data_IF_073564605065
#
_entry.id   IF_073564605065
#
_cell.length_a   1.000
_cell.length_b   1.000
_cell.length_c   1.000
_cell.angle_alpha   90.00
_cell.angle_beta   90.00
_cell.angle_gamma   90.00
#
_symmetry.space_group_name_H-M   'P 1'
#
loop_
_entity.id
_entity.type
_entity.pdbx_description
1 polymer ?
#
# COMPACT_ATOMS: atom_id res chain seq x y z
N UNK A 1 -17.63 47.96 15.99
CA UNK A 1 -16.69 46.69 15.15
C UNK A 1 -17.76 45.93 16.34
N UNK A 2 -18.50 44.72 15.67
CA UNK A 2 -18.93 43.60 16.74
C UNK A 2 -17.76 42.86 17.25
N UNK A 3 -17.78 42.32 18.36
CA UNK A 3 -16.88 41.40 19.26
C UNK A 3 -17.16 39.88 18.32
N UNK A 4 -15.96 39.46 18.05
CA UNK A 4 -16.64 37.90 17.84
C UNK A 4 -16.87 37.06 18.30
N UNK A 5 -17.71 36.09 17.64
CA UNK A 5 -18.51 35.41 18.92
C UNK A 5 -18.03 33.59 18.20
N UNK A 6 -18.48 32.87 18.53
CA UNK A 6 -18.33 31.17 18.03
C UNK A 6 -19.38 30.78 16.93
N UNK A 7 -20.70 31.89 17.20
CA UNK A 7 -21.36 31.35 16.15
C UNK A 7 -20.91 32.35 15.07
N UNK A 8 -20.10 33.33 14.73
CA UNK A 8 -19.28 33.78 13.75
C UNK A 8 -18.60 32.70 12.92
N UNK A 9 -17.65 31.87 14.02
CA UNK A 9 -16.83 30.80 14.00
C UNK A 9 -17.51 29.87 12.85
N UNK A 10 -18.41 28.93 13.48
CA UNK A 10 -19.37 28.62 13.20
C UNK A 10 -20.11 28.60 11.60
N UNK A 11 -20.24 29.67 11.47
CA UNK A 11 -21.14 30.05 10.41
C UNK A 11 -19.81 30.09 9.33
N UNK A 12 -18.67 30.57 9.34
CA UNK A 12 -17.71 30.35 8.42
C UNK A 12 -17.24 28.91 8.40
N UNK A 13 -17.31 27.84 9.40
CA UNK A 13 -16.90 26.40 9.18
C UNK A 13 -18.10 26.31 8.40
N UNK A 14 -19.26 26.39 8.70
CA UNK A 14 -20.10 26.28 7.33
C UNK A 14 -20.25 26.04 6.09
N UNK A 15 -19.38 26.89 6.03
CA UNK A 15 -19.17 27.82 4.84
C UNK A 15 -18.20 26.78 4.16
N UNK A 16 -17.19 26.46 5.12
CA UNK A 16 -15.67 25.81 4.64
C UNK A 16 -15.14 26.86 4.38
N UNK A 17 -15.64 27.93 5.48
CA UNK A 17 -13.87 28.84 5.44
C UNK A 17 -13.10 28.48 6.51
N UNK A 18 -12.04 27.74 6.22
CA UNK A 18 -11.35 27.65 7.50
C UNK A 18 -10.50 28.49 8.04
N UNK A 19 -10.37 29.24 6.69
CA UNK A 19 -9.35 30.22 7.67
C UNK A 19 -9.86 31.56 8.21
N UNK A 20 -11.22 32.00 7.48
CA UNK A 20 -11.98 33.09 8.46
C UNK A 20 -12.40 32.32 9.56
N UNK A 21 -12.77 30.92 9.84
CA UNK A 21 -12.93 30.54 10.92
C UNK A 21 -11.69 30.66 11.68
N UNK A 22 -10.45 30.01 11.11
CA UNK A 22 -9.21 30.13 12.41
C UNK A 22 -8.94 31.48 13.07
N UNK A 23 -9.15 32.70 11.80
CA UNK A 23 -8.89 33.66 12.27
C UNK A 23 -9.82 34.67 13.29
N UNK A 24 -11.26 34.02 13.56
CA UNK A 24 -12.15 34.16 14.03
C UNK A 24 -12.17 34.10 15.65
N UNK A 25 -12.12 32.12 15.79
CA UNK A 25 -11.22 31.64 16.94
C UNK A 25 -9.84 32.00 17.78
N UNK A 26 -8.92 32.67 17.13
CA UNK A 26 -7.85 33.36 17.44
C UNK A 26 -7.72 34.65 18.28
N UNK A 27 -9.36 35.30 17.66
CA UNK A 27 -9.21 36.66 17.86
C UNK A 27 -10.45 36.56 19.67
N UNK A 28 -10.78 35.43 19.53
CA UNK A 28 -12.13 34.67 20.36
C UNK A 28 -11.57 35.41 22.23
N UNK A 29 -11.85 36.41 22.17
CA UNK A 29 -11.66 35.88 24.45
C UNK A 29 -12.48 35.25 25.35
N UNK A 30 -12.17 34.23 25.45
CA UNK A 30 -13.21 33.32 26.24
C UNK A 30 -12.84 32.76 27.73
N UNK A 31 -13.97 32.91 28.41
CA UNK A 31 -13.31 32.66 29.85
C UNK A 31 -14.41 31.12 29.98
N UNK A 32 -13.15 30.08 31.22
CA UNK A 32 -14.02 29.07 31.60
C UNK A 32 -13.57 27.64 30.70
N UNK A 33 -13.38 26.90 31.30
CA UNK A 33 -12.34 25.51 30.47
C UNK A 33 -13.07 25.22 29.45
N UNK A 34 -14.65 24.95 29.64
CA UNK A 34 -15.50 24.36 28.29
C UNK A 34 -15.38 25.04 27.35
N UNK A 35 -15.06 26.78 27.26
CA UNK A 35 -15.14 27.32 25.89
C UNK A 35 -13.99 27.43 25.89
N UNK A 36 -12.75 27.75 26.68
CA UNK A 36 -11.68 27.12 25.86
C UNK A 36 -10.93 25.66 25.07
N UNK A 37 -11.75 24.86 25.73
CA UNK A 37 -11.70 23.63 25.38
C UNK A 37 -12.50 23.70 23.47
N UNK A 38 -13.32 24.30 23.54
CA UNK A 38 -14.45 24.33 22.21
C UNK A 38 -13.78 24.83 21.39
N UNK A 39 -13.16 25.99 21.84
CA UNK A 39 -11.87 26.80 20.99
C UNK A 39 -11.10 26.30 20.39
N UNK A 40 -10.24 25.57 21.51
CA UNK A 40 -9.09 25.17 20.79
C UNK A 40 -8.78 24.11 20.07
N UNK A 41 -10.42 23.21 20.15
CA UNK A 41 -10.83 22.39 19.54
C UNK A 41 -11.13 22.55 18.01
N UNK A 42 -12.08 23.51 17.86
CA UNK A 42 -12.29 23.69 16.53
C UNK A 42 -11.26 24.74 15.82
N UNK A 43 -10.34 25.70 16.74
CA UNK A 43 -8.89 26.26 15.86
C UNK A 43 -7.83 24.59 15.07
N UNK A 44 -7.96 23.76 15.84
CA UNK A 44 -7.17 22.73 15.58
C UNK A 44 -7.69 21.90 14.55
N UNK A 45 -8.36 22.01 14.65
CA UNK A 45 -9.74 21.32 12.92
C UNK A 45 -9.50 21.99 12.31
N UNK A 46 -9.64 23.23 12.30
CA UNK A 46 -9.22 24.17 11.42
C UNK A 46 -8.28 24.43 10.57
N UNK A 47 -6.74 24.25 11.95
CA UNK A 47 -5.97 24.46 10.94
C UNK A 47 -5.09 23.10 10.76
N UNK A 48 -5.80 22.02 10.78
CA UNK A 48 -5.70 20.20 9.82
C UNK A 48 -6.19 20.73 8.39
N UNK A 49 -7.66 20.92 8.56
CA UNK A 49 -7.96 21.62 7.16
C UNK A 49 -6.91 22.54 6.37
N UNK A 50 -6.59 23.25 7.41
CA UNK A 50 -5.81 24.40 6.27
C UNK A 50 -4.13 24.02 5.73
N UNK A 51 -4.00 22.40 6.26
CA UNK A 51 -2.73 21.60 6.24
C UNK A 51 -1.74 22.42 7.15
N UNK A 52 -1.73 22.95 8.57
CA UNK A 52 -1.11 23.55 9.25
C UNK A 52 -0.87 23.20 10.46
N UNK A 53 0.10 21.46 10.36
CA UNK A 53 -0.04 20.49 11.31
C UNK A 53 0.65 20.48 12.93
N UNK A 54 1.66 21.52 12.56
CA UNK A 54 2.36 22.62 13.97
C UNK A 54 1.04 23.05 14.75
N UNK A 55 0.81 23.98 14.18
CA UNK A 55 -0.45 24.59 14.68
C UNK A 55 -1.55 23.71 15.15
N UNK A 56 -2.16 22.20 14.62
CA UNK A 56 -3.13 22.12 14.74
C UNK A 56 -2.83 20.94 16.47
N UNK A 57 -1.56 20.22 16.62
CA UNK A 57 -0.66 20.43 17.55
C UNK A 57 -1.00 21.16 18.59
N UNK A 58 -0.29 22.06 18.56
CA UNK A 58 -0.50 23.03 19.24
C UNK A 58 -1.85 23.03 20.05
N UNK A 59 -2.73 23.92 18.98
CA UNK A 59 -3.98 24.35 19.59
C UNK A 59 -4.86 22.35 20.15
N UNK A 60 -4.42 21.36 19.56
CA UNK A 60 -4.94 20.14 20.31
C UNK A 60 -4.22 19.69 21.80
N UNK A 61 -2.98 19.96 21.86
CA UNK A 61 -2.17 20.03 22.93
C UNK A 61 -2.73 20.80 23.94
N UNK A 62 -3.56 22.46 23.65
CA UNK A 62 -3.90 23.17 25.09
C UNK A 62 -5.24 22.58 25.10
N UNK A 63 -6.04 21.98 24.49
CA UNK A 63 -7.36 21.60 24.50
C UNK A 63 -7.26 20.45 25.04
N UNK A 64 -6.48 19.91 25.21
CA UNK A 64 -6.41 18.25 25.95
C UNK A 64 -6.00 18.89 27.51
N UNK A 65 -5.24 20.08 27.70
CA UNK A 65 -4.92 20.62 29.08
C UNK A 65 -6.31 20.74 29.92
N UNK A 66 -7.06 21.18 29.26
CA UNK A 66 -8.62 21.23 29.93
C UNK A 66 -9.22 20.26 30.26
N UNK A 67 -9.08 19.08 29.42
CA UNK A 67 -9.51 17.52 30.18
C UNK A 67 -9.06 16.28 29.34
N UNK A 68 -8.35 15.45 30.38
CA UNK A 68 -7.86 14.30 29.32
C UNK A 68 -9.15 13.09 29.34
N UNK A 69 -10.04 13.78 29.37
CA UNK A 69 -11.46 13.16 29.45
C UNK A 69 -11.95 13.00 27.58
N UNK A 70 -11.60 13.41 26.82
CA UNK A 70 -11.98 13.89 25.55
C UNK A 70 -11.08 13.14 24.66
N UNK A 71 -11.71 12.45 23.62
CA UNK A 71 -11.25 11.55 22.69
C UNK A 71 -10.45 12.58 21.71
N UNK A 72 -11.24 13.60 21.57
CA UNK A 72 -10.87 14.70 20.17
C UNK A 72 -9.16 15.08 19.91
N UNK A 73 -8.73 15.61 21.45
CA UNK A 73 -7.58 16.26 21.21
C UNK A 73 -6.39 15.01 20.65
N UNK A 74 -6.88 13.53 21.43
CA UNK A 74 -5.85 12.81 20.70
C UNK A 74 -5.80 12.24 19.25
N UNK A 75 -6.64 12.12 18.94
CA UNK A 75 -6.83 11.85 17.32
C UNK A 75 -6.63 13.19 16.58
N UNK A 76 -6.84 14.40 16.90
CA UNK A 76 -5.90 15.78 16.02
C UNK A 76 -4.23 15.53 16.37
N UNK A 77 -3.98 15.21 17.74
CA UNK A 77 -2.62 15.40 17.78
C UNK A 77 -1.32 14.37 16.97
N UNK A 78 -2.66 12.85 17.33
CA UNK A 78 -2.06 11.96 16.50
C UNK A 78 -2.09 12.12 14.58
N UNK A 79 -2.91 12.62 14.20
CA UNK A 79 -3.25 13.23 12.85
C UNK A 79 -2.32 14.05 12.51
N UNK A 80 -1.84 14.93 12.84
CA UNK A 80 -1.12 15.96 13.00
C UNK A 80 0.48 15.63 12.75
N UNK A 81 1.02 14.71 14.48
CA UNK A 81 1.83 14.19 14.00
C UNK A 81 2.44 13.40 12.59
N UNK A 82 1.46 12.60 12.44
CA UNK A 82 1.48 11.39 11.11
C UNK A 82 1.65 12.05 10.11
N UNK A 83 0.39 13.68 10.29
CA UNK A 83 1.31 13.76 8.39
C UNK A 83 2.28 15.14 8.63
N UNK A 84 3.24 15.27 10.00
CA UNK A 84 4.26 15.97 10.06
C UNK A 84 5.44 15.00 9.60
N UNK A 85 5.39 13.21 9.60
CA UNK A 85 6.11 12.30 9.20
C UNK A 85 6.87 12.00 10.72
N UNK A 86 6.30 12.57 11.78
CA UNK A 86 6.13 11.84 13.12
C UNK A 86 5.81 10.44 13.42
N UNK A 87 5.67 9.78 12.73
CA UNK A 87 5.04 8.55 12.61
C UNK A 87 4.79 7.35 14.29
N UNK A 88 5.79 7.64 14.69
CA UNK A 88 6.59 7.23 15.65
C UNK A 88 5.36 7.97 17.30
N UNK A 89 5.67 8.96 17.34
CA UNK A 89 5.04 10.18 17.91
C UNK A 89 3.27 9.71 18.33
N UNK A 90 2.94 9.65 16.95
CA UNK A 90 1.70 9.54 16.56
C UNK A 90 1.18 8.33 17.14
N UNK A 91 2.16 7.61 16.92
CA UNK A 91 1.41 6.04 17.46
C UNK A 91 1.53 6.36 18.70
N UNK A 92 2.57 6.58 19.83
CA UNK A 92 2.27 6.87 20.72
C UNK A 92 1.10 7.47 21.29
N UNK A 93 0.77 8.73 20.67
CA UNK A 93 0.09 9.30 21.61
C UNK A 93 -1.61 8.95 20.88
N UNK A 94 -1.67 8.61 19.70
CA UNK A 94 -2.66 7.40 19.52
C UNK A 94 -3.27 6.37 20.47
N UNK A 95 -2.09 5.10 20.65
CA UNK A 95 -2.35 4.08 21.70
C UNK A 95 -2.22 4.84 22.87
N UNK A 96 -1.89 6.16 23.85
CA UNK A 96 -2.08 6.31 24.89
C UNK A 96 -3.62 6.81 24.56
N UNK A 97 -4.35 7.31 23.46
CA UNK A 97 -5.68 7.88 23.84
C UNK A 97 -6.16 6.55 24.00
N UNK A 98 -6.14 5.49 22.88
CA UNK A 98 -6.79 4.32 23.09
C UNK A 98 -6.96 3.46 24.05
N UNK A 99 -6.07 3.45 25.76
CA UNK A 99 -5.65 3.51 26.75
C UNK A 99 -7.36 4.09 27.32
N UNK A 100 -7.50 5.58 27.01
CA UNK A 100 -8.35 6.56 27.94
C UNK A 100 -9.82 5.85 27.34
N UNK A 101 -9.42 5.80 26.04
CA UNK A 101 -10.82 6.28 24.89
C UNK A 101 -10.98 4.56 24.13
N UNK A 102 -10.89 3.52 24.67
CA UNK A 102 -11.15 2.08 23.93
C UNK A 102 -12.02 1.87 22.61
N UNK A 103 -13.19 2.74 22.44
CA UNK A 103 -14.28 2.78 21.33
C UNK A 103 -14.26 4.07 20.64
N UNK A 104 -13.08 5.00 20.93
CA UNK A 104 -13.31 6.00 20.41
C UNK A 104 -12.36 5.68 18.60
N UNK A 105 -13.81 5.84 17.55
CA UNK A 105 -13.38 5.69 15.81
C UNK A 105 -12.18 6.45 15.99
N UNK A 106 -12.24 7.59 15.86
CA UNK A 106 -11.34 8.44 15.28
C UNK A 106 -10.11 8.36 16.04
N UNK A 107 -9.72 7.78 16.95
CA UNK A 107 -8.63 7.84 17.55
C UNK A 107 -7.68 6.13 17.19
N UNK A 108 -8.69 5.24 16.99
CA UNK A 108 -8.52 4.10 16.30
C UNK A 108 -7.96 4.37 14.61
N UNK A 109 -9.04 4.90 13.93
CA UNK A 109 -8.65 5.28 13.11
C UNK A 109 -6.97 5.81 12.56
N UNK A 110 -6.25 6.87 13.03
CA UNK A 110 -5.06 7.39 13.23
C UNK A 110 -4.18 6.23 14.09
N UNK A 111 -4.65 5.32 14.91
CA UNK A 111 -3.91 4.45 15.10
C UNK A 111 -3.15 3.36 14.20
N UNK A 112 -4.17 3.20 13.95
CA UNK A 112 -4.70 2.05 12.34
C UNK A 112 -3.34 2.42 11.76
N UNK A 113 -4.00 3.79 10.44
CA UNK A 113 -2.74 4.55 9.97
C UNK A 113 -1.70 4.68 10.36
N UNK A 114 -0.71 4.72 11.60
CA UNK A 114 0.33 4.61 11.64
C UNK A 114 0.82 3.35 12.07
N UNK A 115 0.27 2.75 12.36
CA UNK A 115 0.47 0.67 12.50
C UNK A 115 0.62 0.74 11.04
N UNK A 116 0.05 0.90 10.37
CA UNK A 116 -0.01 0.48 8.69
C UNK A 116 1.59 1.55 7.98
N UNK A 117 1.62 2.25 8.78
CA UNK A 117 2.87 3.10 8.18
C UNK A 117 4.03 2.75 9.00
N UNK A 118 4.00 1.97 9.71
CA UNK A 118 5.20 1.21 10.62
C UNK A 118 5.59 -0.38 10.21
N UNK A 119 4.36 -0.33 9.30
CA UNK A 119 4.29 -1.87 8.81
C UNK A 119 4.14 -3.28 9.67
N UNK A 120 3.43 -2.66 11.09
CA UNK A 120 2.93 -3.58 11.84
C UNK A 120 1.40 -3.78 12.00
N UNK A 121 1.26 -4.80 10.90
CA UNK A 121 0.00 -5.24 9.82
C UNK A 121 -0.53 -5.70 11.22
N UNK A 122 -0.14 -6.48 12.05
CA UNK A 122 -1.21 -7.93 12.74
C UNK A 122 -1.31 -7.22 13.58
N UNK A 123 -1.00 -6.14 14.58
CA UNK A 123 -1.66 -4.97 15.50
C UNK A 123 -2.65 -3.86 15.42
N UNK A 124 -2.36 -3.66 14.00
CA UNK A 124 -3.30 -2.94 13.31
C UNK A 124 -4.72 -3.46 13.02
N UNK A 125 -4.98 -4.85 12.27
CA UNK A 125 -6.08 -5.74 12.19
C UNK A 125 -7.28 -5.08 13.24
N UNK A 126 -6.93 -5.29 14.47
CA UNK A 126 -8.46 -4.97 15.45
C UNK A 126 -8.64 -3.71 15.90
N UNK A 127 -7.64 -3.08 15.47
CA UNK A 127 -7.87 -1.47 15.84
C UNK A 127 -8.55 -0.99 14.21
N UNK A 128 -8.14 -1.76 13.16
CA UNK A 128 -8.94 -1.26 12.29
C UNK A 128 -10.51 -1.56 11.85
N UNK A 129 -10.95 -2.36 12.88
CA UNK A 129 -12.12 -3.19 12.97
C UNK A 129 -13.08 -2.29 13.35
N UNK A 130 -12.60 -1.44 15.13
CA UNK A 130 -13.39 -0.38 15.64
C UNK A 130 -13.20 1.09 15.11
N UNK A 131 -12.27 0.98 13.95
CA UNK A 131 -12.47 2.87 13.04
C UNK A 131 -13.28 2.58 11.84
N UNK A 132 -13.21 1.34 11.72
CA UNK A 132 -14.24 1.24 10.53
C UNK A 132 -15.82 1.03 10.37
N UNK A 133 -16.24 0.58 12.13
CA UNK A 133 -17.36 0.64 12.43
C UNK A 133 -17.93 1.59 12.98
N UNK A 134 -16.98 3.03 12.81
CA UNK A 134 -16.99 3.81 13.78
C UNK A 134 -17.36 5.04 12.31
N UNK A 135 -16.37 5.21 11.36
CA UNK A 135 -15.66 5.92 10.41
C UNK A 135 -16.14 5.18 8.92
N UNK A 136 -17.25 4.53 8.75
CA UNK A 136 -17.21 3.39 7.55
C UNK A 136 -17.35 4.05 6.02
N UNK A 137 -17.15 5.42 6.26
CA UNK A 137 -16.76 6.36 4.92
C UNK A 137 -15.89 6.90 5.02
N UNK A 138 -14.80 6.97 5.67
CA UNK A 138 -13.29 7.36 5.43
C UNK A 138 -12.65 6.80 4.62
N UNK A 139 -12.35 7.35 3.60
CA UNK A 139 -11.43 6.99 2.49
C UNK A 139 -10.10 6.25 2.21
N UNK A 140 -9.23 7.22 3.31
CA UNK A 140 -7.95 6.74 3.78
C UNK A 140 -7.81 5.65 4.65
N UNK A 141 -9.18 5.51 5.64
CA UNK A 141 -9.48 4.50 6.32
C UNK A 141 -9.90 3.01 5.54
N UNK A 142 -10.85 3.37 4.79
CA UNK A 142 -11.44 2.05 3.97
C UNK A 142 -10.13 1.32 3.14
N UNK A 143 -9.25 2.12 2.94
CA UNK A 143 -8.17 1.92 1.88
C UNK A 143 -7.02 1.39 2.91
N UNK A 144 -6.95 1.56 3.93
CA UNK A 144 -5.59 1.10 4.95
C UNK A 144 -6.43 -0.38 5.45
N UNK A 145 -8.16 -0.59 5.55
CA UNK A 145 -8.45 -1.62 6.35
C UNK A 145 -8.84 -2.64 5.13
N UNK A 146 -8.55 -2.26 3.85
CA UNK A 146 -8.88 -3.18 2.57
C UNK A 146 -7.41 -3.85 2.43
N UNK A 147 -6.16 -2.93 2.52
CA UNK A 147 -4.77 -3.19 2.42
C UNK A 147 -4.60 -4.67 3.56
N UNK A 148 -5.38 -4.34 4.69
CA UNK A 148 -4.79 -4.90 6.05
C UNK A 148 -5.82 -6.54 5.71
N UNK A 149 -6.76 -6.75 5.25
CA UNK A 149 -7.75 -7.74 5.53
C UNK A 149 -7.61 -8.42 4.21
N UNK A 150 -6.83 -7.89 3.03
CA UNK A 150 -6.85 -8.49 1.83
C UNK A 150 -6.22 -9.90 2.24
N UNK A 151 -5.11 -10.30 2.75
CA UNK A 151 -4.14 -11.59 2.94
C UNK A 151 -5.54 -12.31 4.21
N UNK A 152 -5.70 -12.14 4.82
CA UNK A 152 -7.09 -12.68 5.74
C UNK A 152 -8.26 -12.73 5.34
N UNK A 153 -9.15 -11.39 4.98
CA UNK A 153 -10.26 -12.21 4.55
C UNK A 153 -10.44 -10.76 3.23
N UNK A 154 -10.71 -11.72 2.21
CA UNK A 154 -10.44 -11.13 0.88
C UNK A 154 -11.98 -10.45 0.64
N UNK A 155 -13.19 -10.97 1.25
CA UNK A 155 -14.37 -10.14 1.26
C UNK A 155 -14.64 -9.22 2.03
N UNK A 156 -13.97 -8.85 3.09
CA UNK A 156 -14.39 -7.86 4.14
C UNK A 156 -13.01 -6.82 2.75
N UNK A 157 -12.17 -6.62 2.80
CA UNK A 157 -11.44 -6.15 2.18
C UNK A 157 -11.80 -5.70 0.21
N UNK A 158 -12.72 -6.38 0.15
CA UNK A 158 -12.89 -6.11 -1.13
C UNK A 158 -14.14 -5.39 -1.11
N UNK A 159 -15.39 -5.51 -0.18
CA UNK A 159 -16.11 -4.24 0.42
C UNK A 159 -15.15 -3.14 0.66
N UNK A 160 -14.30 -3.01 1.68
CA UNK A 160 -13.67 -1.77 1.60
C UNK A 160 -13.00 -1.17 0.67
N UNK A 161 -12.84 -1.71 -0.20
CA UNK A 161 -12.58 -1.07 -1.19
C UNK A 161 -13.21 -0.40 -2.32
N UNK A 162 -14.69 -1.67 -2.39
CA UNK A 162 -15.65 -1.43 -3.15
C UNK A 162 -16.27 -0.06 -2.01
N UNK A 163 -16.24 0.18 -1.03
CA UNK A 163 -16.91 1.34 -0.80
C UNK A 163 -15.90 2.76 -0.79
N UNK A 164 -14.60 2.48 -1.11
CA UNK A 164 -13.84 3.73 -0.99
C UNK A 164 -13.96 3.96 -2.55
N UNK A 165 -13.99 3.25 -3.25
CA UNK A 165 -14.55 3.26 -4.70
C UNK A 165 -15.50 4.38 -4.80
N UNK A 166 -16.83 3.67 -4.15
CA UNK A 166 -18.46 4.38 -3.97
C UNK A 166 -18.04 6.08 -3.78
N UNK A 167 -16.85 6.15 -2.41
CA UNK A 167 -16.80 7.23 -1.92
C UNK A 167 -15.60 8.42 -2.76
N UNK A 168 -14.67 7.97 -3.25
CA UNK A 168 -14.01 8.43 -4.29
C UNK A 168 -14.01 7.85 -5.48
N UNK A 169 -15.20 7.88 -6.63
CA UNK A 169 -15.07 7.73 -7.42
C UNK A 169 -13.78 8.12 -8.32
N UNK A 170 -13.02 9.00 -8.30
CA UNK A 170 -11.88 9.38 -8.74
C UNK A 170 -10.48 8.59 -8.87
N UNK A 171 -10.28 7.77 -7.26
CA UNK A 171 -9.42 7.18 -6.74
C UNK A 171 -9.03 6.26 -7.29
N UNK A 172 -8.26 5.91 -8.59
CA UNK A 172 -8.11 4.87 -9.07
C UNK A 172 -7.10 3.22 -8.46
N UNK A 173 -6.67 4.21 -7.67
CA UNK A 173 -6.15 2.71 -6.31
C UNK A 173 -6.93 1.74 -5.74
N UNK A 174 -8.27 2.62 -5.46
CA UNK A 174 -9.28 2.07 -5.01
C UNK A 174 -10.27 0.77 -5.51
N UNK A 175 -10.32 1.48 -6.81
CA UNK A 175 -10.88 0.90 -8.03
C UNK A 175 -9.87 -0.50 -8.52
N UNK A 176 -8.37 -0.39 -8.82
CA UNK A 176 -8.09 -1.27 -8.71
C UNK A 176 -7.67 -2.43 -7.57
N UNK A 177 -7.38 -1.60 -6.21
CA UNK A 177 -8.07 -2.90 -5.54
C UNK A 177 -8.77 -3.80 -5.26
N UNK A 178 -10.04 -3.03 -5.85
CA UNK A 178 -11.37 -3.83 -5.13
C UNK A 178 -11.28 -4.73 -6.98
N UNK A 179 -11.06 -4.30 -7.75
CA UNK A 179 -10.98 -5.42 -9.34
C UNK A 179 -10.28 -6.40 -9.17
N UNK A 180 -8.77 -6.20 -8.11
CA UNK A 180 -7.99 -7.18 -8.29
C UNK A 180 -8.46 -8.51 -7.12
N UNK A 181 -9.15 -7.96 -6.06
CA UNK A 181 -9.82 -8.89 -5.39
C UNK A 181 -11.43 -9.65 -5.81
N UNK A 182 -11.99 -8.77 -6.69
CA UNK A 182 -13.31 -8.99 -7.03
C UNK A 182 -12.81 -10.38 -8.29
N UNK A 183 -11.91 -10.21 -9.19
CA UNK A 183 -11.36 -10.83 -10.18
C UNK A 183 -10.21 -12.10 -9.91
N UNK A 184 -9.70 -12.76 -9.32
CA UNK A 184 -8.41 -13.39 -8.93
C UNK A 184 -7.80 -13.69 -9.84
N UNK A 185 -6.60 -13.34 -10.71
CA UNK A 185 -5.71 -13.10 -11.53
C UNK A 185 -5.25 -14.33 -11.55
N UNK A 186 -5.86 -14.82 -12.84
CA UNK A 186 -5.01 -16.50 -13.30
C UNK A 186 -5.08 -16.47 -14.84
N UNK A 187 -3.45 -17.03 -14.89
CA UNK A 187 -2.99 -16.92 -16.07
C UNK A 187 -3.31 -15.27 -17.32
N UNK A 188 -3.39 -16.19 -18.27
CA UNK A 188 -3.69 -14.63 -19.34
C UNK A 188 -4.82 -13.63 -19.65
N UNK A 189 -5.97 -13.93 -18.82
CA UNK A 189 -6.98 -12.68 -18.18
C UNK A 189 -6.04 -11.66 -17.35
N UNK A 190 -5.13 -11.61 -16.72
CA UNK A 190 -4.62 -10.15 -15.77
C UNK A 190 -4.34 -9.29 -16.46
N UNK A 191 -3.47 -9.52 -17.59
CA UNK A 191 -3.60 -8.63 -18.84
C UNK A 191 -4.64 -7.55 -19.50
N UNK A 192 -5.69 -8.49 -19.68
CA UNK A 192 -7.27 -7.74 -20.14
C UNK A 192 -7.76 -7.08 -18.72
N UNK A 193 -7.47 -7.47 -17.60
CA UNK A 193 -8.28 -6.40 -16.72
C UNK A 193 -8.18 -5.55 -16.59
N UNK A 194 -6.16 -4.86 -16.23
CA UNK A 194 -5.67 -3.68 -16.30
C UNK A 194 -6.24 -2.50 -17.06
N UNK A 195 -6.66 -3.09 -18.48
CA UNK A 195 -7.08 -2.39 -19.99
C UNK A 195 -8.50 -1.70 -19.20
N UNK A 196 -8.91 -2.36 -18.82
CA UNK A 196 -10.67 -1.76 -18.20
C UNK A 196 -10.34 -0.57 -16.50
N UNK A 197 -9.16 -0.36 -16.46
CA UNK A 197 -9.41 0.82 -15.55
C UNK A 197 -9.02 2.12 -15.97
N UNK A 198 -9.72 3.20 -15.62
CA UNK A 198 -9.57 4.48 -16.14
C UNK A 198 -8.20 4.94 -16.70
N UNK A 199 -8.59 5.64 -17.96
CA UNK A 199 -7.16 5.65 -18.96
C UNK A 199 -6.20 6.56 -18.31
N UNK A 200 -6.27 7.68 -17.59
CA UNK A 200 -4.90 8.08 -17.29
C UNK A 200 -3.69 7.73 -16.28
N UNK A 201 -4.28 6.58 -14.88
CA UNK A 201 -3.06 5.82 -14.78
C UNK A 201 -3.31 4.77 -14.70
N UNK A 202 -4.18 3.82 -15.67
CA UNK A 202 -4.10 2.93 -16.53
C UNK A 202 -3.50 2.32 -17.47
N UNK A 203 -3.53 3.31 -18.21
CA UNK A 203 -2.52 2.66 -19.91
C UNK A 203 -1.06 2.58 -19.01
N UNK A 204 -0.75 3.28 -18.98
CA UNK A 204 0.77 3.31 -18.75
C UNK A 204 1.17 1.71 -17.58
N UNK A 205 0.00 1.81 -16.89
CA UNK A 205 -0.01 0.45 -15.85
C UNK A 205 -0.21 -0.99 -16.49
N UNK A 206 -1.44 -0.69 -17.08
CA UNK A 206 -1.90 -1.87 -18.08
C UNK A 206 -1.08 -2.35 -19.08
N UNK A 207 -0.10 -1.54 -19.43
CA UNK A 207 0.84 -1.80 -20.60
C UNK A 207 2.23 -2.39 -20.23
N UNK A 208 2.26 -2.16 -18.92
CA UNK A 208 3.33 -2.73 -17.94
C UNK A 208 3.17 -4.22 -17.50
N UNK A 209 1.98 -4.42 -16.66
CA UNK A 209 1.60 -5.21 -16.45
C UNK A 209 1.14 -6.47 -17.63
N UNK A 210 1.09 -6.03 -18.52
CA UNK A 210 0.81 -6.41 -19.76
C UNK A 210 2.35 -7.23 -20.23
N UNK A 211 3.29 -6.58 -20.01
CA UNK A 211 4.86 -6.66 -20.66
C UNK A 211 5.05 -7.78 -19.37
N UNK A 212 5.01 -7.23 -17.96
CA UNK A 212 5.60 -8.09 -17.24
C UNK A 212 4.84 -9.86 -17.14
N UNK A 213 3.51 -9.73 -17.14
CA UNK A 213 2.84 -11.02 -17.26
C UNK A 213 3.48 -11.62 -18.87
N UNK A 214 3.23 -10.84 -19.78
CA UNK A 214 3.75 -11.41 -21.19
C UNK A 214 5.17 -12.06 -20.90
N UNK A 215 6.10 -11.55 -20.68
CA UNK A 215 7.59 -11.38 -20.03
C UNK A 215 7.84 -12.99 -19.07
N UNK A 216 6.89 -12.94 -18.20
CA UNK A 216 6.93 -14.03 -17.27
C UNK A 216 6.31 -15.56 -17.94
N UNK A 217 4.94 -15.59 -19.28
CA UNK A 217 4.51 -16.43 -19.71
C UNK A 217 5.54 -16.96 -20.42
N UNK A 218 6.37 -16.15 -21.05
CA UNK A 218 7.46 -16.31 -22.25
C UNK A 218 8.58 -16.78 -21.32
N UNK A 219 8.86 -16.22 -20.42
CA UNK A 219 10.60 -16.66 -19.88
C UNK A 219 10.81 -18.25 -20.13
N UNK A 220 9.94 -18.96 -19.38
CA UNK A 220 10.08 -20.44 -19.26
C UNK A 220 9.64 -21.05 -20.93
N UNK A 221 9.07 -21.04 -21.26
CA UNK A 221 9.28 -21.44 -22.99
C UNK A 221 10.80 -20.89 -23.59
N UNK A 222 11.35 -19.34 -23.47
CA UNK A 222 12.65 -19.35 -24.19
C UNK A 222 13.39 -20.03 -23.20
N UNK A 223 13.37 -20.17 -21.81
CA UNK A 223 13.97 -21.63 -21.63
C UNK A 223 14.41 -22.83 -21.96
N UNK A 224 13.10 -23.31 -21.98
CA UNK A 224 13.03 -24.79 -22.77
C UNK A 224 13.85 -25.42 -24.16
N UNK A 225 13.20 -24.00 -25.23
CA UNK A 225 14.10 -23.79 -26.59
C UNK A 225 15.39 -23.97 -26.17
N UNK A 226 16.22 -22.87 -25.29
CA UNK A 226 17.40 -22.72 -25.09
C UNK A 226 17.83 -23.90 -24.75
N UNK A 227 17.31 -24.46 -23.72
CA UNK A 227 17.24 -25.88 -23.24
C UNK A 227 17.55 -26.82 -24.18
N UNK A 228 16.52 -27.02 -25.26
CA UNK A 228 17.13 -28.05 -26.40
C UNK A 228 17.56 -27.87 -26.97
N UNK A 229 18.15 -25.88 -27.54
CA UNK A 229 19.12 -25.98 -28.51
C UNK A 229 20.36 -26.19 -28.09
N UNK A 230 20.85 -25.99 -26.54
CA UNK A 230 21.92 -26.52 -25.74
C UNK A 230 21.97 -27.86 -25.66
N UNK A 231 21.23 -28.98 -25.42
CA UNK A 231 20.87 -30.35 -25.61
C UNK A 231 21.64 -31.04 -26.50
N UNK A 232 20.97 -30.37 -27.93
CA UNK A 232 20.86 -30.69 -29.58
C UNK A 232 22.95 -30.04 -30.05
N UNK A 233 23.35 -28.79 -29.39
CA UNK A 233 24.66 -28.51 -29.42
C UNK A 233 25.61 -29.33 -29.11
N UNK A 234 25.17 -30.05 -26.81
CA UNK A 234 25.72 -30.72 -26.83
C UNK A 234 26.44 -32.11 -27.55
N UNK A 235 24.60 -33.07 -27.71
CA UNK A 235 24.85 -33.88 -28.37
C UNK A 235 25.66 -34.22 -29.94
N UNK A 236 25.81 -33.34 -30.53
CA UNK A 236 26.14 -32.72 -32.03
C UNK A 236 27.56 -32.85 -31.68
N UNK A 237 28.11 -32.18 -30.56
CA UNK A 237 29.52 -31.82 -29.77
C UNK A 237 30.07 -33.12 -29.32
N UNK A 238 29.35 -34.22 -29.24
CA UNK A 238 30.02 -34.98 -28.22
C UNK A 238 30.93 -35.84 -28.12
N UNK A 239 31.79 -35.69 -29.60
CA UNK A 239 32.80 -36.31 -30.46
C UNK A 239 34.21 -35.41 -30.26
N UNK A 240 33.83 -34.37 -29.92
CA UNK A 240 34.70 -33.21 -30.25
C UNK A 240 35.02 -32.47 -28.81
N UNK A 241 33.98 -32.18 -27.86
CA UNK A 241 34.13 -31.13 -26.77
C UNK A 241 35.44 -31.79 -25.50
N UNK A 242 36.09 -30.94 -25.12
CA UNK A 242 36.62 -30.87 -24.21
C UNK A 242 35.70 -30.59 -23.10
N UNK A 243 36.14 -30.66 -21.75
CA UNK A 243 35.57 -30.53 -20.75
C UNK A 243 34.98 -28.82 -20.28
N UNK A 244 36.26 -27.92 -20.51
CA UNK A 244 36.00 -26.55 -20.40
C UNK A 244 35.00 -26.21 -21.47
N UNK A 245 34.52 -26.81 -22.61
CA UNK A 245 33.83 -26.19 -24.06
C UNK A 245 32.18 -26.57 -23.33
N UNK A 246 31.84 -27.69 -22.54
CA UNK A 246 30.89 -28.37 -21.66
C UNK A 246 30.44 -27.19 -20.68
N UNK A 247 31.10 -26.89 -20.14
CA UNK A 247 31.51 -25.37 -19.12
C UNK A 247 30.58 -24.29 -19.63
N UNK A 248 31.59 -24.01 -20.75
CA UNK A 248 31.14 -23.08 -21.07
C UNK A 248 30.09 -22.66 -21.81
N UNK A 249 29.19 -24.25 -22.44
CA UNK A 249 27.91 -23.85 -22.98
C UNK A 249 26.77 -24.18 -21.46
N UNK A 250 27.01 -24.49 -20.61
CA UNK A 250 26.32 -24.70 -19.41
C UNK A 250 25.68 -23.15 -18.83
N UNK A 251 27.05 -22.45 -18.94
CA UNK A 251 27.11 -21.29 -18.59
C UNK A 251 26.74 -20.06 -19.37
N UNK A 252 26.26 -20.30 -20.58
CA UNK A 252 25.86 -19.89 -21.91
C UNK A 252 23.89 -20.08 -22.04
N UNK A 253 23.98 -21.47 -21.45
CA UNK A 253 22.26 -21.10 -21.16
C UNK A 253 21.95 -20.97 -19.84
N UNK A 254 22.73 -20.70 -18.89
CA UNK A 254 22.40 -20.28 -17.49
C UNK A 254 22.06 -19.17 -17.71
N UNK A 255 22.83 -18.42 -18.16
CA UNK A 255 22.98 -16.61 -18.64
C UNK A 255 21.29 -16.61 -19.42
N UNK A 256 21.97 -17.61 -20.28
CA UNK A 256 19.87 -17.09 -21.50
C UNK A 256 18.48 -17.20 -20.30
N UNK A 257 19.07 -18.30 -19.34
CA UNK A 257 17.56 -18.61 -18.42
C UNK A 257 17.50 -17.67 -18.08
N UNK A 258 18.47 -17.31 -17.19
CA UNK A 258 18.61 -16.05 -15.52
C UNK A 258 18.30 -14.59 -16.97
N UNK A 259 18.43 -14.48 -18.22
CA UNK A 259 18.21 -12.74 -19.01
C UNK A 259 17.36 -12.80 -18.72
N UNK A 260 15.94 -13.35 -19.01
CA UNK A 260 14.44 -13.28 -18.86
C UNK A 260 13.77 -12.53 -17.75
N UNK A 261 14.74 -13.66 -16.93
CA UNK A 261 13.93 -12.95 -15.22
C UNK A 261 14.63 -12.00 -14.76
N UNK A 262 15.88 -11.99 -15.17
CA UNK A 262 16.84 -10.44 -14.48
C UNK A 262 16.11 -9.03 -15.13
N UNK A 263 15.51 -9.48 -16.71
CA UNK A 263 14.70 -8.40 -17.25
C UNK A 263 13.22 -7.79 -16.64
N UNK A 264 12.93 -9.19 -16.61
CA UNK A 264 11.13 -9.21 -15.92
C UNK A 264 11.53 -8.44 -14.25
N UNK A 265 12.44 -8.94 -13.39
CA UNK A 265 12.54 -8.51 -12.16
C UNK A 265 13.63 -6.77 -12.06
N UNK A 266 14.03 -6.39 -13.21
CA UNK A 266 14.46 -5.02 -13.14
C UNK A 266 13.11 -4.25 -13.42
N UNK A 267 12.37 -4.44 -14.57
CA UNK A 267 11.10 -3.73 -14.90
C UNK A 267 10.34 -3.90 -13.76
N UNK A 268 9.89 -4.76 -13.08
CA UNK A 268 9.22 -4.83 -11.37
C UNK A 268 10.10 -3.71 -10.69
N UNK A 269 11.13 -3.78 -10.34
CA UNK A 269 11.41 -3.09 -10.08
C UNK A 269 11.98 -1.93 -10.14
N UNK A 270 12.10 -1.26 -11.64
CA UNK A 270 11.76 0.56 -12.32
C UNK A 270 10.06 0.85 -11.74
N UNK A 271 9.50 -0.02 -12.00
CA UNK A 271 7.80 -0.05 -12.06
C UNK A 271 7.69 0.16 -10.58
N UNK A 272 8.04 -0.23 -9.47
CA UNK A 272 7.95 0.01 -8.53
C UNK A 272 8.92 0.91 -8.29
N UNK A 273 9.35 1.91 -8.39
CA UNK A 273 10.37 3.37 -8.25
C UNK A 273 9.29 4.48 -8.80
N UNK A 274 8.30 4.31 -9.76
CA UNK A 274 7.16 5.23 -10.70
C UNK A 274 5.89 5.15 -10.04
N UNK A 275 5.55 3.95 -8.98
CA UNK A 275 4.35 3.98 -8.14
C UNK A 275 4.38 4.59 -7.15
N UNK A 276 3.05 5.64 -7.03
CA UNK A 276 2.51 6.29 -5.83
C UNK A 276 2.74 5.49 -4.66
N UNK A 277 3.02 5.90 -3.19
CA UNK A 277 2.98 4.85 -1.90
C UNK A 277 2.04 4.26 -1.72
N UNK A 278 0.98 4.57 -2.20
CA UNK A 278 -0.37 3.40 -1.56
C UNK A 278 -0.07 2.16 -2.40
N UNK A 279 -0.63 2.77 -3.73
CA UNK A 279 -0.44 1.58 -4.95
C UNK A 279 0.59 0.56 -4.51
N UNK A 280 2.07 0.98 -4.34
CA UNK A 280 2.88 0.44 -4.13
C UNK A 280 2.49 -0.70 -2.62
N UNK A 281 2.05 -0.31 -1.88
CA UNK A 281 1.84 -0.89 -0.69
C UNK A 281 0.95 -2.05 -0.94
N UNK A 282 -0.52 -1.69 -1.50
CA UNK A 282 -1.43 -2.12 -1.65
C UNK A 282 -0.76 -3.79 -3.00
N UNK A 283 0.38 -3.45 -4.15
CA UNK A 283 0.33 -4.02 -4.49
C UNK A 283 1.33 -5.34 -4.27
N UNK A 284 2.26 -4.77 -2.70
CA UNK A 284 2.93 -5.64 -1.95
C UNK A 284 2.02 -6.74 -1.25
N UNK A 285 0.96 -6.12 -0.54
CA UNK A 285 -0.14 -6.73 -0.08
C UNK A 285 -0.25 -8.07 -1.06
N UNK A 286 -1.51 -7.56 -2.05
CA UNK A 286 -1.81 -8.69 -3.29
C UNK A 286 -0.62 -9.48 -3.33
N UNK A 287 0.61 -9.16 -3.79
CA UNK A 287 1.92 -10.00 -3.79
C UNK A 287 1.85 -11.29 -3.36
N UNK A 288 2.10 -10.90 -1.72
CA UNK A 288 1.48 -11.86 -0.72
C UNK A 288 0.45 -12.95 -0.61
N UNK A 289 -0.71 -12.12 -0.56
CA UNK A 289 -1.72 -13.32 -1.44
C UNK A 289 -1.72 -14.06 -2.55
N UNK A 290 -1.25 -13.68 -3.79
CA UNK A 290 -1.27 -14.41 -5.11
C UNK A 290 0.23 -14.78 -4.82
N UNK A 291 0.55 -16.16 -3.99
CA UNK A 291 1.87 -16.63 -3.94
C UNK A 291 2.15 -17.32 -5.78
N UNK A 292 1.50 -17.55 -6.59
CA UNK A 292 1.37 -17.56 -8.01
C UNK A 292 2.88 -16.58 -8.70
N UNK A 293 2.98 -15.80 -8.19
CA UNK A 293 3.78 -14.70 -8.91
C UNK A 293 5.70 -15.16 -7.99
N UNK A 294 5.19 -15.68 -6.28
CA UNK A 294 6.27 -16.37 -5.65
C UNK A 294 6.90 -17.55 -5.97
N UNK A 295 5.71 -18.29 -6.46
CA UNK A 295 6.25 -20.08 -6.77
C UNK A 295 6.37 -20.23 -8.16
N UNK A 296 6.18 -19.30 -9.44
CA UNK A 296 6.74 -19.19 -11.05
C UNK A 296 8.38 -19.06 -10.36
N UNK A 297 8.71 -18.31 -9.83
CA UNK A 297 10.42 -18.30 -9.12
C UNK A 297 10.84 -19.08 -8.70
N UNK A 298 10.51 -19.88 -7.65
CA UNK A 298 10.85 -20.75 -6.88
C UNK A 298 10.93 -22.55 -7.80
N UNK A 299 9.86 -22.53 -8.68
CA UNK A 299 9.37 -23.69 -9.47
C UNK A 299 10.51 -23.42 -10.95
N UNK A 300 10.64 -22.11 -11.47
CA UNK A 300 11.90 -21.91 -12.17
C UNK A 300 13.12 -22.22 -11.34
N UNK A 301 13.80 -21.91 -10.42
CA UNK A 301 14.74 -22.42 -9.54
C UNK A 301 14.96 -23.72 -9.99
N UNK A 302 14.04 -24.39 -9.90
CA UNK A 302 13.71 -25.85 -9.25
C UNK A 302 13.94 -26.73 -10.86
N UNK A 303 13.63 -25.97 -11.60
CA UNK A 303 13.70 -26.51 -13.46
C UNK A 303 15.20 -26.36 -13.82
N UNK A 304 15.58 -24.97 -13.03
CA UNK A 304 17.10 -24.75 -13.71
C UNK A 304 17.76 -25.97 -12.88
N UNK A 305 17.81 -26.05 -11.68
CA UNK A 305 18.58 -27.12 -10.70
C UNK A 305 18.28 -28.70 -11.56
N UNK A 306 16.83 -29.05 -11.87
CA UNK A 306 16.32 -30.33 -12.20
C UNK A 306 16.89 -30.63 -13.97
N UNK A 307 17.21 -29.46 -14.39
CA UNK A 307 17.94 -29.43 -15.36
C UNK A 307 19.42 -29.50 -15.87
N UNK A 308 19.79 -28.56 -14.48
CA UNK A 308 21.47 -29.22 -14.12
C UNK A 308 21.72 -30.53 -13.74
N UNK A 309 20.87 -30.93 -13.15
CA UNK A 309 20.97 -32.25 -12.48
C UNK A 309 21.08 -32.94 -13.51
N UNK A 310 19.92 -33.32 -14.78
CA UNK A 310 19.93 -34.43 -15.74
C UNK A 310 21.40 -34.25 -16.50
N UNK A 311 21.04 -32.74 -17.20
CA UNK A 311 22.74 -32.75 -17.91
C UNK A 311 24.03 -33.42 -17.09
N UNK A 312 24.08 -33.51 -15.57
CA UNK A 312 25.19 -33.65 -14.79
C UNK A 312 25.23 -35.16 -15.18
N UNK A 313 23.86 -35.73 -14.88
CA UNK A 313 23.72 -37.34 -14.72
C UNK A 313 24.00 -37.84 -16.33
N UNK A 314 23.54 -37.14 -17.52
CA UNK A 314 24.62 -37.43 -19.17
C UNK A 314 25.66 -37.53 -18.87
N UNK A 315 26.45 -36.32 -18.20
CA UNK A 315 27.95 -36.40 -18.83
C UNK A 315 28.42 -37.26 -17.73
N UNK A 316 27.93 -38.12 -16.63
CA UNK A 316 28.23 -39.10 -16.05
C UNK A 316 28.34 -40.21 -16.63
N UNK A 317 27.26 -40.36 -17.41
CA UNK A 317 27.06 -41.93 -17.93
C UNK A 317 27.74 -42.03 -19.60
N UNK A 318 28.24 -40.97 -19.95
CA UNK A 318 28.90 -40.58 -21.19
C UNK A 318 30.92 -40.86 -21.24
N UNK A 319 30.96 -40.70 -19.33
CA UNK A 319 32.60 -41.27 -18.97
C UNK A 319 32.18 -42.70 -18.94
#
# INVERSE_FOLDING_TARGET
MTTPTFADADEALARGDYRAALSILESLEVVGEDACYRRDIQAAACADRLGRYSLCEEYATRARAYGDDMADPFALIARAQRRQGLVADAEATASAGMRLHPQSAEIARELTLCLVDLGRYDEALPVSEIATDGLPNDVELLMAYGRLWAPVEPNGAQWAFGRATSNAPDLAEAKFAYDSLAHPLKGAGRSSYAIEMEPTVSEAYGRMLKRVTFALDKAWIFAIFAGFGCAIGYVATLRVMTDELALLFFLLYAVMALSGYIVTFVQIALFNRVLPRGVRLTFRILRRRFPDLGSSVMDFIRMIVLAGLILFGLMALTR
#
